data_IF_945408768223
#
_entry.id   IF_945408768223
#
_cell.length_a   1.000
_cell.length_b   1.000
_cell.length_c   1.000
_cell.angle_alpha   90.00
_cell.angle_beta   90.00
_cell.angle_gamma   90.00
#
_symmetry.space_group_name_H-M   'P 1'
#
loop_
_entity.id
_entity.type
_entity.pdbx_description
1 polymer ?
#
# COMPACT_ATOMS: atom_id res chain seq x y z
N UNK A 1 50.09 -24.05 -30.87
CA UNK A 1 49.80 -23.93 -29.61
C UNK A 1 48.68 -23.94 -28.92
N UNK A 2 47.92 -24.65 -28.43
CA UNK A 2 48.20 -26.23 -27.30
C UNK A 2 47.86 -24.94 -26.43
N UNK A 3 46.74 -25.30 -25.31
CA UNK A 3 46.22 -26.28 -25.04
C UNK A 3 44.93 -26.41 -24.18
N UNK A 4 43.85 -26.72 -24.97
CA UNK A 4 43.37 -28.13 -24.15
C UNK A 4 42.78 -27.87 -22.59
N UNK A 5 41.52 -27.62 -22.57
CA UNK A 5 40.40 -29.18 -21.79
C UNK A 5 40.71 -28.92 -20.41
N UNK A 6 39.49 -29.07 -19.21
CA UNK A 6 38.83 -29.69 -18.51
C UNK A 6 37.36 -29.59 -18.59
N UNK A 7 36.89 -30.24 -18.67
CA UNK A 7 35.05 -31.29 -18.94
C UNK A 7 35.15 -31.54 -17.28
N UNK A 8 34.41 -31.42 -16.12
CA UNK A 8 34.47 -31.96 -15.32
C UNK A 8 32.76 -32.06 -15.48
N UNK A 9 31.95 -32.82 -15.37
CA UNK A 9 30.79 -33.43 -15.08
C UNK A 9 30.74 -33.82 -13.66
N UNK A 10 30.03 -33.61 -12.83
CA UNK A 10 29.65 -34.42 -11.59
C UNK A 10 28.19 -34.75 -11.42
N UNK A 11 28.29 -36.14 -11.96
CA UNK A 11 26.55 -36.55 -11.78
C UNK A 11 26.70 -36.41 -10.42
N UNK A 12 25.67 -36.05 -9.45
CA UNK A 12 25.73 -36.47 -8.43
C UNK A 12 23.62 -37.26 -8.14
N UNK A 13 24.04 -38.70 -7.84
CA UNK A 13 22.86 -39.95 -8.04
C UNK A 13 21.65 -39.70 -7.41
N UNK A 14 20.89 -39.45 -7.57
CA UNK A 14 19.34 -39.60 -6.83
C UNK A 14 19.29 -41.05 -6.42
N UNK A 15 20.16 -41.08 -4.98
CA UNK A 15 19.42 -42.39 -4.27
C UNK A 15 17.82 -42.12 -3.78
N UNK A 16 16.62 -42.35 -4.17
CA UNK A 16 15.35 -42.73 -3.79
C UNK A 16 14.99 -43.60 -2.92
N UNK A 17 15.45 -43.29 -1.24
CA UNK A 17 15.10 -44.11 -0.37
C UNK A 17 13.18 -44.02 -0.18
N UNK A 18 12.46 -45.08 -0.47
CA UNK A 18 11.30 -45.45 -0.27
C UNK A 18 11.64 -45.92 0.85
N UNK A 19 10.90 -45.29 2.70
CA UNK A 19 10.54 -46.21 3.33
C UNK A 19 8.85 -45.78 3.26
N UNK A 20 8.29 -47.59 3.59
CA UNK A 20 7.16 -47.85 3.55
C UNK A 20 7.00 -47.91 4.91
N UNK A 21 5.98 -46.96 4.95
CA UNK A 21 5.24 -46.90 7.30
C UNK A 21 4.05 -47.77 6.66
N UNK A 22 4.42 -49.11 7.68
CA UNK A 22 2.96 -49.82 7.88
C UNK A 22 2.20 -49.38 9.13
N UNK A 23 0.69 -49.30 8.63
CA UNK A 23 -0.39 -48.50 9.66
C UNK A 23 -0.56 -49.73 10.60
N UNK A 24 -0.25 -49.77 11.46
CA UNK A 24 -1.12 -50.47 12.97
C UNK A 24 -2.25 -49.83 13.07
N UNK A 25 -3.51 -50.55 12.84
CA UNK A 25 -4.87 -49.88 13.64
C UNK A 25 -5.02 -50.35 15.34
N UNK A 26 -4.54 -49.80 15.96
CA UNK A 26 -5.33 -49.74 17.30
C UNK A 26 -6.09 -48.64 18.09
N UNK A 27 -6.99 -48.70 18.32
CA UNK A 27 -8.26 -47.75 18.84
C UNK A 27 -8.16 -47.30 20.23
N UNK A 28 -7.84 -46.09 20.39
CA UNK A 28 -8.71 -45.75 21.53
C UNK A 28 -8.72 -44.22 21.74
N UNK A 29 -9.46 -43.46 21.71
CA UNK A 29 -9.74 -41.92 21.82
C UNK A 29 -9.30 -41.49 22.27
N UNK A 30 -8.32 -40.45 22.19
CA UNK A 30 -7.62 -38.99 22.56
C UNK A 30 -7.88 -38.25 21.73
N UNK A 31 -8.73 -37.12 22.18
CA UNK A 31 -8.99 -35.96 21.37
C UNK A 31 -8.15 -35.28 21.76
N UNK A 32 -7.28 -35.09 21.03
CA UNK A 32 -5.59 -34.16 21.14
C UNK A 32 -6.39 -32.68 20.61
N UNK A 33 -5.75 -31.86 21.85
CA UNK A 33 -5.66 -30.50 22.26
C UNK A 33 -5.15 -29.71 20.68
N UNK A 34 -4.26 -30.49 20.13
CA UNK A 34 -3.83 -30.13 19.04
C UNK A 34 -5.10 -29.66 17.53
N UNK A 35 -6.01 -30.45 17.21
CA UNK A 35 -6.75 -30.06 16.56
C UNK A 35 -7.78 -28.59 16.68
N UNK A 36 -7.80 -27.90 17.56
CA UNK A 36 -8.06 -26.75 18.18
C UNK A 36 -7.18 -25.94 17.85
N UNK A 37 -6.06 -25.97 18.04
CA UNK A 37 -5.17 -24.97 17.26
C UNK A 37 -4.29 -24.71 15.78
N UNK A 38 -4.76 -25.91 15.18
CA UNK A 38 -5.10 -25.62 13.93
C UNK A 38 -6.04 -25.14 13.35
N UNK A 39 -7.62 -24.87 13.78
CA UNK A 39 -8.54 -24.89 13.13
C UNK A 39 -8.30 -22.95 13.72
N UNK A 40 -7.81 -22.99 14.96
CA UNK A 40 -7.23 -21.25 14.88
C UNK A 40 -6.57 -20.45 13.54
N UNK A 41 -5.75 -21.29 13.99
CA UNK A 41 -4.15 -20.92 12.86
C UNK A 41 -5.09 -21.08 11.34
N UNK A 42 -5.89 -21.68 10.79
CA UNK A 42 -6.11 -21.35 9.29
C UNK A 42 -7.73 -20.42 9.17
N UNK A 43 -8.67 -20.18 10.37
CA UNK A 43 -9.26 -19.35 10.08
C UNK A 43 -8.48 -17.42 10.66
N UNK A 44 -7.36 -17.73 11.52
CA UNK A 44 -6.70 -16.32 11.56
C UNK A 44 -5.79 -15.82 10.14
N UNK A 45 -5.32 -16.83 9.25
CA UNK A 45 -5.00 -17.02 8.18
C UNK A 45 -5.72 -16.50 7.07
N UNK A 46 -6.75 -17.20 6.93
CA UNK A 46 -7.80 -17.27 5.95
C UNK A 46 -8.36 -15.43 5.98
N UNK A 47 -8.42 -14.87 7.47
CA UNK A 47 -9.00 -13.69 7.77
C UNK A 47 -8.26 -12.77 7.46
N UNK A 48 -6.48 -12.82 7.11
CA UNK A 48 -5.65 -12.11 7.64
C UNK A 48 -5.40 -12.20 5.39
N UNK A 49 -5.69 -12.93 4.50
CA UNK A 49 -6.03 -12.98 3.17
C UNK A 49 -7.39 -12.63 2.70
N UNK A 50 -8.20 -12.29 3.43
CA UNK A 50 -9.20 -11.25 3.41
C UNK A 50 -9.06 -9.92 3.31
N UNK A 51 -8.44 -9.01 4.36
CA UNK A 51 -8.21 -8.11 4.70
C UNK A 51 -7.17 -7.41 3.16
N UNK A 52 -7.85 -6.63 3.12
CA UNK A 52 -6.86 -6.07 1.57
C UNK A 52 -5.50 -5.29 2.30
N UNK A 53 -4.61 -5.70 1.13
CA UNK A 53 -3.29 -5.36 1.46
C UNK A 53 -2.99 -3.66 1.95
N UNK A 54 -1.81 -3.18 2.53
CA UNK A 54 -1.48 -1.87 2.51
C UNK A 54 -1.39 -1.49 0.93
N UNK A 55 -0.58 -1.93 0.31
CA UNK A 55 -0.49 -1.59 -1.35
C UNK A 55 -1.63 -1.77 -1.57
N UNK A 56 -2.91 -2.17 -1.78
CA UNK A 56 -4.51 -1.96 -2.61
C UNK A 56 -4.94 -0.95 -1.71
N UNK A 57 -5.04 -0.74 -0.08
CA UNK A 57 -5.38 0.50 0.17
C UNK A 57 -5.15 2.04 -0.53
N UNK A 58 -3.38 1.75 -0.56
CA UNK A 58 -3.08 2.85 -0.94
C UNK A 58 -3.05 3.12 -2.26
N UNK A 59 -3.57 1.80 -3.03
CA UNK A 59 -3.82 2.15 -4.88
C UNK A 59 -4.76 2.70 -5.22
N UNK A 60 -6.04 2.10 -4.56
CA UNK A 60 -7.61 2.72 -4.42
C UNK A 60 -7.50 3.83 -4.01
N UNK A 61 -6.74 4.28 -3.17
CA UNK A 61 -6.74 5.86 -2.19
C UNK A 61 -6.10 6.62 -3.47
N UNK A 62 -5.21 6.28 -3.94
CA UNK A 62 -4.54 7.53 -5.26
C UNK A 62 -5.81 7.23 -6.34
N UNK A 63 -6.17 6.19 -6.92
CA UNK A 63 -7.13 5.74 -8.01
C UNK A 63 -8.41 6.99 -7.63
N UNK A 64 -8.84 7.25 -6.07
CA UNK A 64 -10.26 7.80 -6.11
C UNK A 64 -9.65 9.25 -6.16
N UNK A 65 -8.54 9.87 -6.30
CA UNK A 65 -8.54 11.13 -6.47
C UNK A 65 -9.03 11.95 -8.04
N UNK A 66 -8.41 10.58 -9.21
CA UNK A 66 -8.92 10.63 -10.95
C UNK A 66 -10.81 10.81 -10.78
N UNK A 67 -11.45 9.85 -10.06
CA UNK A 67 -12.89 10.23 -9.96
C UNK A 67 -13.04 10.97 -9.57
N UNK A 68 -12.63 12.26 -8.85
CA UNK A 68 -13.02 13.18 -8.45
C UNK A 68 -14.10 13.35 -7.22
N UNK A 69 -14.31 11.87 -6.43
CA UNK A 69 -15.10 12.04 -4.95
C UNK A 69 -14.77 13.10 -4.33
N UNK A 70 -15.56 13.21 -3.18
CA UNK A 70 -15.98 14.24 -2.71
C UNK A 70 -14.66 14.31 -1.33
N UNK A 71 -14.23 15.77 -0.99
CA UNK A 71 -13.22 15.37 0.30
C UNK A 71 -13.94 14.27 1.59
N UNK A 72 -15.18 14.30 1.83
CA UNK A 72 -15.43 13.39 2.78
C UNK A 72 -15.44 12.18 2.30
N UNK A 73 -15.65 11.63 1.04
CA UNK A 73 -15.00 10.10 0.67
C UNK A 73 -13.20 9.99 0.49
N UNK A 74 -12.64 10.71 0.41
CA UNK A 74 -11.24 10.90 0.20
C UNK A 74 -10.45 10.24 1.56
N UNK A 75 -11.55 11.41 2.86
CA UNK A 75 -11.29 11.41 4.50
C UNK A 75 -11.31 9.96 5.03
N UNK A 76 -12.71 9.07 4.23
CA UNK A 76 -13.15 7.88 4.79
C UNK A 76 -12.05 6.88 4.67
N UNK A 77 -10.98 6.77 3.66
CA UNK A 77 -9.59 5.89 3.96
C UNK A 77 -9.07 6.09 4.80
N UNK A 78 -8.96 7.13 5.69
CA UNK A 78 -8.28 7.36 7.08
C UNK A 78 -8.58 6.77 8.51
N UNK A 79 -8.25 6.34 9.39
CA UNK A 79 -8.64 6.60 10.86
C UNK A 79 -9.41 7.90 11.41
N UNK A 80 -10.02 7.41 12.38
CA UNK A 80 -10.27 8.79 13.27
C UNK A 80 -9.16 9.89 13.54
N UNK A 81 -7.94 9.03 13.96
CA UNK A 81 -7.15 9.95 14.44
C UNK A 81 -5.41 9.83 13.65
N UNK A 82 -6.17 9.75 12.39
CA UNK A 82 -4.76 10.04 11.11
C UNK A 82 -4.29 11.13 11.32
N UNK A 83 -2.83 11.05 10.50
CA UNK A 83 -1.98 12.38 10.39
C UNK A 83 -1.62 12.31 9.09
N UNK A 84 -2.14 13.64 8.49
CA UNK A 84 -1.77 13.96 7.00
C UNK A 84 -0.42 15.20 7.18
N UNK A 85 0.35 14.92 6.28
CA UNK A 85 1.15 15.98 6.23
C UNK A 85 2.07 16.18 4.86
N UNK A 86 1.84 17.55 4.23
CA UNK A 86 2.52 17.45 3.34
C UNK A 86 3.81 18.70 3.92
N UNK A 87 4.98 17.47 3.65
CA UNK A 87 6.16 18.52 3.84
C UNK A 87 6.70 19.43 2.72
N UNK A 88 6.84 20.74 3.40
CA UNK A 88 7.52 21.24 4.75
C UNK A 88 6.39 21.84 5.98
N UNK A 89 4.60 22.15 5.41
CA UNK A 89 3.60 22.25 5.87
C UNK A 89 3.52 21.71 7.24
N UNK A 90 2.76 22.30 8.09
CA UNK A 90 2.28 22.21 9.60
C UNK A 90 1.40 21.03 8.96
N UNK A 91 1.40 19.52 9.99
CA UNK A 91 0.37 18.40 9.72
C UNK A 91 -1.00 18.72 10.24
N UNK A 92 -1.43 17.90 9.77
CA UNK A 92 -3.57 17.81 10.29
C UNK A 92 -3.51 16.89 10.66
N UNK A 93 -4.09 16.48 11.64
CA UNK A 93 -4.23 15.81 12.29
C UNK A 93 -6.07 15.10 12.90
N UNK A 94 -6.32 14.07 12.58
CA UNK A 94 -7.88 13.57 12.22
C UNK A 94 -8.71 13.63 11.55
N UNK A 95 -9.71 12.45 10.97
CA UNK A 95 -10.27 12.24 9.73
C UNK A 95 -11.05 13.61 9.60
N UNK A 96 -11.61 13.99 10.57
CA UNK A 96 -12.63 15.34 10.27
C UNK A 96 -11.81 16.30 9.61
N UNK A 97 -10.08 17.13 10.26
CA UNK A 97 -9.67 17.98 9.55
C UNK A 97 -9.00 17.64 8.62
N UNK A 98 -8.62 16.48 8.16
CA UNK A 98 -8.09 15.90 6.69
C UNK A 98 -8.99 16.22 5.43
N UNK A 99 -10.56 15.70 6.03
CA UNK A 99 -11.14 15.95 5.19
C UNK A 99 -11.55 17.67 4.65
N UNK A 100 -11.61 18.56 6.06
CA UNK A 100 -11.51 19.88 6.05
C UNK A 100 -10.48 20.57 5.13
N UNK A 101 -9.30 20.35 5.03
CA UNK A 101 -7.86 20.34 4.65
C UNK A 101 -8.12 20.20 2.89
N UNK A 102 -8.71 19.35 2.70
CA UNK A 102 -8.68 18.26 1.33
C UNK A 102 -10.02 19.53 0.87
N UNK A 103 -10.94 19.69 1.11
CA UNK A 103 -11.65 20.04 0.61
C UNK A 103 -11.51 21.95 0.44
N UNK A 104 -10.61 22.71 1.46
CA UNK A 104 -9.90 23.76 0.75
C UNK A 104 -8.76 23.74 -0.40
N UNK A 105 -8.52 22.66 -0.43
CA UNK A 105 -7.25 22.41 -1.89
C UNK A 105 -8.02 22.49 -3.28
N UNK A 106 -9.31 21.65 -2.66
CA UNK A 106 -10.67 21.37 -4.09
C UNK A 106 -11.38 22.11 -4.15
N UNK A 107 -11.59 23.04 -4.88
CA UNK A 107 -13.07 23.66 -4.74
C UNK A 107 -13.69 23.97 -6.28
N UNK A 108 -14.27 23.01 -7.23
CA UNK A 108 -14.76 23.18 -8.11
C UNK A 108 -15.55 24.34 -8.11
N UNK A 109 -15.62 25.01 -9.46
CA UNK A 109 -15.95 26.16 -9.69
C UNK A 109 -15.91 27.52 -8.78
N UNK A 110 -14.46 27.64 -8.23
CA UNK A 110 -14.16 28.48 -7.54
C UNK A 110 -12.70 28.82 -7.85
N UNK A 111 -11.96 30.28 -7.81
CA UNK A 111 -10.73 29.86 -8.32
C UNK A 111 -9.77 29.19 -7.40
N UNK A 112 -8.85 28.48 -7.87
CA UNK A 112 -7.96 27.42 -7.56
C UNK A 112 -8.18 26.15 -7.86
N UNK A 113 -7.77 25.34 -7.05
CA UNK A 113 -7.90 23.73 -8.23
C UNK A 113 -9.36 22.94 -8.03
N UNK A 114 -9.33 22.82 -9.50
CA UNK A 114 -10.40 21.97 -9.73
C UNK A 114 -10.20 20.51 -9.31
N UNK A 115 -9.25 20.25 -10.02
CA UNK A 115 -9.19 18.36 -9.93
C UNK A 115 -7.31 18.71 -9.67
N UNK A 116 -7.46 17.32 -9.00
CA UNK A 116 -5.98 16.69 -8.73
C UNK A 116 -6.01 15.46 -9.17
N UNK A 117 -5.02 14.62 -9.92
CA UNK A 117 -4.93 13.22 -10.15
C UNK A 117 -3.62 12.84 -9.72
N UNK A 118 -3.74 11.35 -8.73
CA UNK A 118 -2.57 11.03 -8.68
C UNK A 118 -2.08 9.94 -9.97
N UNK A 119 -1.13 9.87 -10.76
CA UNK A 119 -0.35 9.33 -11.76
C UNK A 119 0.60 8.67 -10.31
N UNK A 120 0.27 7.50 -10.12
CA UNK A 120 1.25 6.32 -9.44
C UNK A 120 2.21 5.83 -10.73
N UNK A 121 3.61 6.26 -10.29
CA UNK A 121 4.49 5.41 -11.73
C UNK A 121 5.05 4.64 -10.86
N UNK A 122 5.47 4.11 -9.12
CA UNK A 122 6.19 3.31 -8.85
C UNK A 122 5.53 3.03 -7.25
N UNK A 123 4.90 2.09 -7.09
CA UNK A 123 4.54 1.72 -5.53
C UNK A 123 5.07 0.56 -4.93
N UNK A 124 5.69 0.23 -3.45
CA UNK A 124 6.66 -0.63 -3.24
C UNK A 124 5.88 -0.29 -1.19
N UNK A 125 5.75 -1.83 -0.49
CA UNK A 125 5.71 -1.68 0.27
C UNK A 125 6.80 -2.35 1.38
N UNK A 126 6.71 -2.53 2.64
CA UNK A 126 7.32 -3.11 4.11
C UNK A 126 6.52 -3.24 4.82
N UNK A 127 5.68 -4.28 4.72
CA UNK A 127 4.43 -4.53 5.94
C UNK A 127 4.23 -3.19 5.48
N UNK A 128 3.28 -2.44 7.07
CA UNK A 128 2.40 -1.71 7.26
C UNK A 128 2.68 0.04 6.31
N UNK A 129 4.05 -0.21 5.95
CA UNK A 129 4.45 1.27 5.19
C UNK A 129 4.43 0.60 3.98
N UNK A 130 3.36 1.84 3.07
CA UNK A 130 3.62 1.96 1.76
C UNK A 130 4.12 3.07 1.23
N UNK A 131 5.27 2.55 0.13
CA UNK A 131 5.74 4.15 -0.89
C UNK A 131 5.23 4.36 -1.87
N UNK A 132 4.84 5.36 -2.50
CA UNK A 132 4.70 5.93 -3.76
C UNK A 132 6.13 7.09 -4.33
N UNK A 133 5.63 6.76 -5.33
CA UNK A 133 6.95 7.62 -6.85
C UNK A 133 5.65 7.87 -7.32
N UNK A 134 5.20 9.52 -7.73
CA UNK A 134 3.76 9.38 -8.35
C UNK A 134 3.55 11.07 -8.73
N UNK A 135 3.84 10.88 -9.89
CA UNK A 135 3.24 12.56 -10.62
C UNK A 135 1.69 12.75 -10.76
N UNK A 136 1.51 14.36 -9.18
CA UNK A 136 0.50 14.94 -8.82
C UNK A 136 -0.24 15.45 -9.95
N UNK A 137 -1.14 15.66 -10.79
CA UNK A 137 -1.44 16.34 -11.74
C UNK A 137 -2.82 17.88 -11.31
N UNK A 138 -2.39 18.28 -11.38
CA UNK A 138 -3.24 19.60 -11.12
C UNK A 138 -4.07 20.33 -11.72
N UNK A 139 -5.16 20.65 -11.74
CA UNK A 139 -5.73 21.18 -12.97
C UNK A 139 -6.49 21.99 -12.38
N UNK A 140 -6.51 23.26 -13.18
CA UNK A 140 -7.25 24.82 -12.82
C UNK A 140 -8.17 24.90 -13.97
N UNK A 141 -8.60 26.30 -13.88
CA UNK A 141 -9.09 26.62 -14.93
C UNK A 141 -9.39 27.09 -15.80
N UNK A 142 -8.01 27.49 -16.28
CA UNK A 142 -7.53 28.01 -17.38
C UNK A 142 -5.96 27.02 -17.54
N UNK A 143 -5.68 26.41 -16.81
CA UNK A 143 -4.25 25.89 -17.11
C UNK A 143 -4.50 24.24 -15.95
N UNK A 144 -3.09 23.14 -16.47
CA UNK A 144 -2.70 22.24 -15.70
C UNK A 144 -1.36 21.87 -16.09
N UNK A 145 -0.50 21.50 -14.63
CA UNK A 145 0.33 21.35 -14.28
C UNK A 145 1.28 19.92 -13.45
N UNK A 146 1.98 19.66 -13.44
CA UNK A 146 2.32 18.36 -13.03
C UNK A 146 3.44 18.42 -11.91
N UNK A 147 3.13 17.78 -10.52
CA UNK A 147 4.18 17.82 -9.62
C UNK A 147 4.91 16.48 -9.39
N UNK A 148 6.14 15.88 -8.93
CA UNK A 148 6.30 14.74 -8.63
C UNK A 148 6.43 14.63 -6.86
N UNK A 149 6.06 13.82 -6.53
CA UNK A 149 5.71 13.30 -5.15
C UNK A 149 6.41 12.30 -5.02
N UNK A 150 6.66 12.36 -3.72
CA UNK A 150 7.08 11.24 -2.67
C UNK A 150 5.95 10.83 -1.94
N UNK A 151 5.06 9.75 -1.44
CA UNK A 151 4.39 9.44 -0.65
C UNK A 151 4.48 8.94 0.12
N UNK A 152 4.49 8.75 1.63
CA UNK A 152 4.68 7.75 2.95
C UNK A 152 3.28 7.23 3.13
N UNK A 153 3.01 6.07 3.54
CA UNK A 153 1.94 5.71 3.89
C UNK A 153 2.06 4.84 4.87
N UNK A 154 1.10 5.18 6.71
CA UNK A 154 0.96 4.21 7.01
C UNK A 154 -0.32 3.17 7.20
N UNK A 155 -0.36 2.02 6.99
CA UNK A 155 -1.54 1.48 6.80
C UNK A 155 -2.08 0.26 7.86
N UNK A 156 -3.17 0.65 8.41
CA UNK A 156 -3.58 -0.48 9.79
C UNK A 156 -5.02 -0.44 9.90
N UNK A 157 -5.43 -2.52 9.87
CA UNK A 157 -6.56 -2.30 9.35
C UNK A 157 -7.80 -1.80 7.85
N UNK A 158 -7.15 -1.90 7.39
CA UNK A 158 -7.65 -1.80 5.80
C UNK A 158 -7.92 0.23 5.92
N UNK A 159 -6.89 0.73 6.58
CA UNK A 159 -7.02 2.67 7.12
C UNK A 159 -5.73 2.51 6.68
N UNK A 160 -5.46 3.99 5.91
CA UNK A 160 -4.56 5.01 6.77
C UNK A 160 -4.35 5.26 7.62
N UNK A 161 -3.25 5.15 8.35
CA UNK A 161 -2.85 5.73 9.92
C UNK A 161 -2.24 7.58 10.14
N UNK A 162 -1.44 7.33 8.96
CA UNK A 162 -0.36 8.40 8.58
C UNK A 162 -0.27 8.39 7.22
N UNK A 163 -0.04 9.94 6.79
CA UNK A 163 0.73 9.95 4.92
C UNK A 163 1.17 11.25 4.62
N UNK A 164 2.58 10.82 4.75
CA UNK A 164 3.28 12.22 4.32
C UNK A 164 3.81 12.12 2.72
N UNK A 165 3.67 13.65 2.59
CA UNK A 165 4.20 14.03 0.72
C UNK A 165 5.52 14.89 1.03
N UNK A 166 6.71 15.02 0.18
CA UNK A 166 7.53 15.14 -0.33
C UNK A 166 7.30 15.58 -1.16
N UNK A 167 7.54 17.29 -1.31
CA UNK A 167 7.65 17.52 -3.35
C UNK A 167 8.59 18.54 -2.96
N UNK A 168 8.69 19.57 -4.08
CA UNK A 168 9.32 20.82 -4.39
C UNK A 168 8.06 22.10 -4.47
N UNK A 169 8.31 22.83 -2.97
CA UNK A 169 7.07 23.98 -2.30
C UNK A 169 7.46 24.97 -3.80
N UNK A 170 8.54 25.02 -3.97
CA UNK A 170 9.03 26.07 -5.30
C UNK A 170 8.37 26.01 -6.33
N UNK A 171 8.47 24.80 -7.19
CA UNK A 171 8.07 24.20 -8.12
C UNK A 171 6.29 24.19 -7.83
N UNK A 172 5.39 23.91 -7.08
CA UNK A 172 4.30 24.10 -6.20
C UNK A 172 3.61 25.23 -6.47
N UNK A 173 4.31 26.70 -5.83
CA UNK A 173 3.66 27.69 -5.65
C UNK A 173 4.40 28.60 -6.67
N UNK A 174 5.29 28.55 -7.75
CA UNK A 174 5.09 29.11 -8.83
C UNK A 174 4.48 29.22 -9.79
N UNK A 175 3.75 27.32 -10.12
CA UNK A 175 2.81 27.41 -10.82
C UNK A 175 1.35 27.20 -10.51
N UNK A 176 1.32 27.46 -9.26
CA UNK A 176 -0.18 28.07 -8.81
C UNK A 176 -0.39 29.57 -8.93
N UNK A 177 0.66 30.61 -9.19
CA UNK A 177 0.53 31.89 -9.13
C UNK A 177 0.78 32.42 -10.43
#
# INVERSE_FOLDING_TARGET
>A
MDDKNLDNRMEMSHSRSRRKFLYAVGGAGIVSATGLALMGATKIDQRRSQMESPIEVVRRFCAAWADNIGAAELAAFFTDDAIYHNIPMAPVTGRAAIANNIAKFIRPGAPGIEAIQFRVIHIAANGPIVMTERVDVFKLPDKSFELPVMGIFEVSDAKITAWRDYFDMHQFTSRMG
#
